data_IF_284039418706
#
_entry.id   IF_284039418706
#
_cell.length_a   1.000
_cell.length_b   1.000
_cell.length_c   1.000
_cell.angle_alpha   90.00
_cell.angle_beta   90.00
_cell.angle_gamma   90.00
#
_symmetry.space_group_name_H-M   'P 1'
#
loop_
_entity.id
_entity.type
_entity.pdbx_description
1 polymer ?
#
# COMPACT_ATOMS: atom_id res chain seq x y z
N UNK A 1 27.09 40.08 75.03
CA UNK A 1 27.74 38.44 74.01
C UNK A 1 27.78 38.67 72.54
N UNK A 2 28.71 38.92 71.85
CA UNK A 2 28.94 39.19 70.45
C UNK A 2 29.60 38.54 70.02
N UNK A 3 29.02 36.82 69.16
CA UNK A 3 30.06 36.00 68.78
C UNK A 3 30.78 36.80 67.16
N UNK A 4 31.80 37.60 67.13
CA UNK A 4 32.55 37.81 65.77
C UNK A 4 32.78 36.25 64.95
N UNK A 5 32.20 35.80 63.89
CA UNK A 5 32.17 34.83 62.76
C UNK A 5 33.49 35.15 62.00
N UNK A 6 34.23 34.74 61.45
CA UNK A 6 35.40 35.05 60.72
C UNK A 6 34.58 34.85 59.07
N UNK A 7 35.03 36.28 58.41
CA UNK A 7 34.32 36.16 57.24
C UNK A 7 34.86 35.43 56.01
N UNK A 8 36.04 34.86 56.52
CA UNK A 8 37.15 34.20 55.66
C UNK A 8 36.08 32.59 55.49
N UNK A 9 35.77 32.16 56.49
CA UNK A 9 35.18 30.78 55.78
C UNK A 9 33.67 31.15 54.93
N UNK A 10 33.11 31.79 54.83
CA UNK A 10 31.87 32.35 54.25
C UNK A 10 32.29 32.24 52.38
N UNK A 11 33.83 32.79 52.50
CA UNK A 11 33.65 33.02 51.01
C UNK A 11 34.69 31.41 50.70
N UNK A 12 34.97 30.61 51.02
CA UNK A 12 35.24 29.36 50.92
C UNK A 12 34.29 28.69 50.35
N UNK A 13 32.79 28.44 50.88
CA UNK A 13 31.82 27.98 50.61
C UNK A 13 30.98 28.28 49.26
N UNK A 14 31.35 30.41 49.35
CA UNK A 14 30.99 30.52 47.72
C UNK A 14 31.90 30.06 46.26
N UNK A 15 32.79 29.87 46.27
CA UNK A 15 33.42 29.37 45.58
C UNK A 15 33.35 27.67 44.87
N UNK A 16 33.40 26.38 46.21
CA UNK A 16 33.06 25.37 46.17
C UNK A 16 31.35 25.22 45.56
N UNK A 17 30.71 25.90 45.74
CA UNK A 17 29.18 25.83 45.23
C UNK A 17 29.48 26.45 43.49
N UNK A 18 29.93 26.75 43.02
CA UNK A 18 30.25 27.02 41.31
C UNK A 18 31.07 25.64 40.03
N UNK A 19 31.28 25.23 41.21
CA UNK A 19 32.23 23.79 40.25
C UNK A 19 31.48 22.62 39.83
N UNK A 20 30.06 22.61 40.70
CA UNK A 20 29.07 21.62 40.47
C UNK A 20 28.11 21.46 39.31
N UNK A 21 27.74 22.70 38.77
CA UNK A 21 27.17 22.45 37.43
C UNK A 21 28.52 22.60 35.87
N UNK A 22 29.13 21.27 35.28
CA UNK A 22 29.75 21.02 34.74
C UNK A 22 28.68 20.39 34.31
N UNK A 23 28.19 20.60 32.85
CA UNK A 23 27.66 20.16 32.30
C UNK A 23 28.01 19.18 31.41
N UNK A 24 27.65 18.12 31.75
CA UNK A 24 27.95 16.80 30.37
C UNK A 24 27.89 17.74 29.00
N UNK A 25 28.90 18.14 28.26
CA UNK A 25 29.31 18.50 27.06
C UNK A 25 28.87 17.10 26.09
N UNK A 26 27.57 16.84 26.15
CA UNK A 26 26.93 16.19 24.83
C UNK A 26 27.38 16.93 23.33
N UNK A 27 28.78 16.21 22.85
CA UNK A 27 29.07 16.69 21.57
C UNK A 27 28.15 16.38 20.72
N UNK A 28 27.05 16.98 20.37
CA UNK A 28 26.43 16.43 19.44
C UNK A 28 27.31 16.48 18.22
N UNK A 29 27.51 15.50 17.18
CA UNK A 29 28.39 15.63 16.20
C UNK A 29 27.51 16.31 14.97
N UNK A 30 27.41 17.57 14.42
CA UNK A 30 26.20 17.87 13.86
C UNK A 30 27.02 17.95 12.30
N UNK A 31 26.73 17.33 11.56
CA UNK A 31 27.20 17.32 9.93
C UNK A 31 26.94 18.60 9.05
N UNK A 32 27.06 19.35 8.69
CA UNK A 32 26.73 20.11 7.61
C UNK A 32 26.54 19.51 6.14
N UNK A 33 24.87 20.01 5.85
CA UNK A 33 24.34 19.38 4.68
C UNK A 33 24.70 20.19 3.75
N UNK A 34 25.27 19.94 2.63
CA UNK A 34 25.68 20.20 0.93
C UNK A 34 24.76 20.37 0.14
N UNK A 35 24.18 19.03 0.07
CA UNK A 35 22.91 19.16 -0.89
C UNK A 35 22.21 18.23 -0.45
N UNK A 36 20.60 18.56 -0.61
CA UNK A 36 19.53 17.78 0.19
C UNK A 36 18.86 17.33 -1.15
N UNK A 37 18.83 16.21 -2.35
CA UNK A 37 18.22 15.86 -3.72
C UNK A 37 17.09 14.86 -3.35
N UNK A 38 15.46 15.27 -3.79
CA UNK A 38 14.64 14.68 -3.57
C UNK A 38 14.58 13.17 -4.80
N UNK A 39 14.62 11.87 -4.23
CA UNK A 39 14.52 10.61 -5.46
C UNK A 39 12.70 10.23 -5.34
N UNK A 40 12.39 11.19 -6.32
CA UNK A 40 11.62 10.46 -7.25
C UNK A 40 11.25 9.20 -7.54
N UNK A 41 10.19 8.80 -7.15
CA UNK A 41 9.54 7.07 -7.68
C UNK A 41 8.67 7.26 -8.12
N UNK A 42 8.36 6.71 -9.70
CA UNK A 42 6.71 6.48 -9.80
C UNK A 42 6.41 5.09 -9.05
N UNK A 43 5.48 5.00 -8.28
CA UNK A 43 4.77 4.60 -7.19
C UNK A 43 3.03 3.96 -8.12
N UNK A 44 2.85 2.62 -8.71
CA UNK A 44 1.84 2.44 -9.08
C UNK A 44 0.45 2.09 -7.89
N UNK A 45 -0.59 3.54 -8.24
CA UNK A 45 -1.37 3.50 -6.68
C UNK A 45 -2.94 2.68 -7.75
N UNK A 46 -3.52 1.95 -7.18
CA UNK A 46 -4.61 1.51 -7.98
C UNK A 46 -5.66 2.09 -7.74
N UNK A 47 -6.52 2.62 -8.97
CA UNK A 47 -7.66 3.34 -8.53
C UNK A 47 -8.95 2.39 -9.53
N UNK A 48 -10.06 2.84 -8.29
CA UNK A 48 -11.39 2.07 -8.81
C UNK A 48 -11.36 3.81 -9.79
N UNK A 49 -11.90 2.94 -10.94
CA UNK A 49 -12.67 4.34 -12.26
C UNK A 49 -13.85 3.30 -12.75
N UNK A 50 -15.26 4.60 -12.12
CA UNK A 50 -16.36 3.82 -12.53
C UNK A 50 -16.85 4.81 -13.80
N UNK A 51 -17.29 3.92 -14.71
CA UNK A 51 -18.22 4.53 -16.07
C UNK A 51 -20.16 4.02 -15.75
N UNK A 52 -20.65 5.63 -15.94
CA UNK A 52 -22.03 4.71 -16.11
C UNK A 52 -21.97 4.58 -17.47
N UNK A 53 -22.40 3.24 -18.10
CA UNK A 53 -22.95 3.15 -19.07
C UNK A 53 -24.58 2.99 -19.32
N UNK A 54 -25.12 3.57 -20.73
CA UNK A 54 -26.57 3.71 -20.43
C UNK A 54 -26.80 2.16 -21.27
N UNK A 55 -26.92 0.87 -20.86
CA UNK A 55 -27.56 0.03 -21.60
C UNK A 55 -28.87 -0.64 -21.64
N UNK A 56 -29.06 -0.83 -23.49
CA UNK A 56 -30.67 -1.02 -23.71
C UNK A 56 -30.76 -2.33 -22.73
N UNK A 57 -31.47 -2.70 -22.12
CA UNK A 57 -32.00 -3.62 -21.99
C UNK A 57 -33.55 -4.22 -22.49
N UNK A 58 -33.35 -5.26 -22.71
CA UNK A 58 -34.69 -5.86 -23.21
C UNK A 58 -35.67 -5.79 -22.19
N UNK A 59 -36.71 -4.63 -22.32
CA UNK A 59 -37.73 -4.60 -21.12
C UNK A 59 -38.22 -5.74 -20.99
N UNK A 60 -38.65 -6.21 -20.00
CA UNK A 60 -39.43 -7.56 -19.31
C UNK A 60 -41.35 -7.11 -20.18
N UNK A 61 -41.37 -8.48 -21.08
CA UNK A 61 -42.83 -8.24 -21.32
C UNK A 61 -43.80 -8.70 -20.00
N UNK A 62 -45.12 -7.23 -20.45
CA UNK A 62 -46.34 -7.62 -18.97
C UNK A 62 -47.12 -8.70 -19.15
N UNK A 63 -46.92 -9.51 -20.42
CA UNK A 63 -47.82 -10.85 -20.13
C UNK A 63 -49.17 -10.16 -20.19
N UNK A 64 -49.81 -8.87 -20.22
CA UNK A 64 -51.01 -8.16 -20.37
C UNK A 64 -51.82 -8.94 -21.45
N UNK A 65 -50.89 -9.15 -22.64
CA UNK A 65 -51.79 -9.70 -24.26
C UNK A 65 -51.82 -11.43 -23.70
N UNK A 66 -50.87 -12.22 -22.97
CA UNK A 66 -51.00 -13.43 -22.66
C UNK A 66 -52.75 -13.41 -21.71
N UNK A 67 -52.47 -12.94 -20.78
CA UNK A 67 -53.76 -12.77 -19.96
C UNK A 67 -54.93 -12.65 -20.04
N UNK A 68 -54.97 -11.23 -21.45
CA UNK A 68 -56.12 -11.18 -21.86
C UNK A 68 -56.58 -12.06 -22.95
N UNK A 69 -55.46 -12.65 -23.86
CA UNK A 69 -55.74 -13.58 -24.80
C UNK A 69 -56.55 -15.01 -24.13
N UNK A 70 -55.78 -15.11 -22.70
CA UNK A 70 -56.46 -16.63 -22.24
C UNK A 70 -57.78 -16.08 -21.71
N UNK A 71 -57.72 -15.04 -20.90
CA UNK A 71 -59.68 -14.69 -21.18
C UNK A 71 -60.38 -14.88 -21.77
N UNK A 72 -60.04 -14.34 -22.64
CA UNK A 72 -60.90 -13.93 -24.12
C UNK A 72 -61.00 -15.43 -24.75
N UNK A 73 -59.91 -16.77 -24.87
CA UNK A 73 -60.05 -17.62 -25.39
C UNK A 73 -60.58 -19.01 -24.56
N UNK A 74 -60.63 -18.85 -23.18
CA UNK A 74 -60.86 -19.29 -22.12
C UNK A 74 -62.76 -18.85 -22.15
N UNK A 75 -63.27 -17.72 -22.27
CA UNK A 75 -64.46 -17.33 -22.34
C UNK A 75 -65.01 -17.70 -23.26
N UNK A 76 -64.44 -17.85 -24.96
CA UNK A 76 -65.26 -18.85 -26.09
C UNK A 76 -65.27 -19.84 -25.71
N UNK A 77 -64.05 -20.68 -25.32
CA UNK A 77 -64.34 -21.99 -25.41
C UNK A 77 -65.16 -22.52 -23.95
N UNK A 78 -65.37 -21.78 -23.13
CA UNK A 78 -66.18 -22.39 -22.46
C UNK A 78 -67.90 -21.92 -22.75
N UNK A 79 -68.12 -21.15 -23.95
CA UNK A 79 -69.48 -21.58 -24.67
C UNK A 79 -69.57 -22.25 -25.33
N UNK A 80 -68.29 -23.08 -26.04
CA UNK A 80 -68.20 -23.99 -27.09
C UNK A 80 -68.49 -25.46 -26.51
N UNK A 81 -69.73 -25.50 -26.36
CA UNK A 81 -70.01 -27.11 -26.38
C UNK A 81 -70.46 -27.63 -25.10
N UNK A 82 -71.20 -28.85 -24.43
CA UNK A 82 -71.37 -29.57 -22.98
C UNK A 82 -70.88 -30.72 -22.49
N UNK A 83 -70.78 -30.45 -21.52
CA UNK A 83 -69.84 -31.91 -20.65
C UNK A 83 -68.80 -31.83 -20.40
N UNK A 84 -67.87 -33.00 -20.84
CA UNK A 84 -66.40 -32.90 -20.51
C UNK A 84 -65.93 -32.29 -22.53
N UNK A 85 -66.41 -32.46 -22.80
CA UNK A 85 -66.05 -31.15 -24.10
C UNK A 85 -65.84 -30.05 -24.20
N UNK A 86 -66.17 -29.24 -23.09
CA UNK A 86 -66.44 -27.74 -22.63
C UNK A 86 -64.93 -27.43 -21.74
N UNK A 87 -64.50 -28.56 -21.00
CA UNK A 87 -63.80 -28.26 -20.09
C UNK A 87 -62.29 -28.46 -20.89
N UNK A 88 -62.04 -29.06 -21.99
CA UNK A 88 -61.30 -29.32 -22.81
C UNK A 88 -60.81 -28.10 -23.79
N UNK A 89 -62.31 -28.04 -24.36
CA UNK A 89 -62.39 -26.68 -25.01
C UNK A 89 -61.97 -25.43 -24.46
N UNK A 90 -62.26 -25.33 -22.92
CA UNK A 90 -61.52 -24.08 -22.63
C UNK A 90 -60.26 -24.02 -22.01
N UNK A 91 -59.69 -25.21 -21.64
CA UNK A 91 -58.24 -25.22 -21.21
C UNK A 91 -57.46 -25.09 -22.84
N UNK A 92 -57.73 -25.71 -24.29
CA UNK A 92 -57.10 -25.48 -24.91
C UNK A 92 -57.22 -23.56 -25.47
N UNK A 93 -58.59 -23.17 -25.12
CA UNK A 93 -58.90 -21.28 -25.47
C UNK A 93 -57.81 -21.05 -24.60
N UNK A 94 -57.41 -21.45 -23.48
CA UNK A 94 -56.87 -20.45 -22.39
C UNK A 94 -55.31 -20.78 -22.86
N UNK A 95 -54.88 -21.63 -23.22
CA UNK A 95 -53.46 -21.89 -23.52
C UNK A 95 -53.43 -21.15 -24.57
N UNK A 96 -54.13 -21.66 -25.91
CA UNK A 96 -54.24 -20.98 -27.13
C UNK A 96 -54.03 -19.35 -27.31
N UNK A 97 -54.98 -19.12 -26.76
CA UNK A 97 -55.56 -17.58 -26.42
C UNK A 97 -54.48 -17.11 -25.58
N UNK A 98 -53.58 -17.64 -24.28
CA UNK A 98 -52.24 -16.92 -23.75
C UNK A 98 -51.29 -16.61 -24.42
N UNK A 99 -50.98 -18.07 -25.87
CA UNK A 99 -50.06 -18.11 -26.83
C UNK A 99 -49.98 -16.97 -27.66
N UNK A 100 -50.87 -16.88 -28.12
CA UNK A 100 -51.60 -15.75 -28.93
C UNK A 100 -51.18 -14.27 -28.64
N UNK A 101 -51.97 -14.03 -27.54
CA UNK A 101 -52.25 -13.01 -26.95
C UNK A 101 -50.50 -12.58 -26.53
N UNK A 102 -49.33 -13.37 -25.82
CA UNK A 102 -48.42 -13.32 -26.36
C UNK A 102 -47.52 -12.22 -27.15
N UNK A 103 -47.79 -13.02 -28.41
CA UNK A 103 -47.36 -12.75 -29.70
C UNK A 103 -47.63 -10.87 -30.07
N UNK A 104 -49.07 -11.23 -29.85
CA UNK A 104 -50.05 -9.66 -30.20
C UNK A 104 -49.33 -9.05 -28.87
N UNK A 105 -48.91 -8.94 -27.64
CA UNK A 105 -48.36 -7.91 -26.89
C UNK A 105 -47.10 -7.13 -27.71
N UNK A 106 -46.51 -7.75 -28.85
CA UNK A 106 -45.45 -7.33 -29.59
C UNK A 106 -44.19 -7.38 -28.64
N UNK A 107 -42.85 -6.48 -29.16
CA UNK A 107 -41.20 -6.52 -28.19
C UNK A 107 -41.72 -5.74 -27.21
N UNK A 108 -41.05 -6.19 -25.89
CA UNK A 108 -41.04 -4.93 -25.06
C UNK A 108 -40.01 -3.70 -25.34
N UNK A 109 -40.87 -2.51 -25.03
CA UNK A 109 -40.30 -1.43 -25.40
C UNK A 109 -38.37 -1.38 -24.38
N UNK A 110 -37.71 -0.74 -25.12
CA UNK A 110 -36.15 -1.07 -24.45
C UNK A 110 -36.30 -0.39 -23.45
N UNK A 111 -35.79 -0.73 -22.31
CA UNK A 111 -35.62 -0.22 -21.16
C UNK A 111 -33.92 0.15 -21.06
N UNK A 112 -33.55 1.47 -21.24
CA UNK A 112 -32.48 2.50 -20.40
C UNK A 112 -32.21 2.23 -19.56
N UNK A 113 -30.89 0.86 -18.67
CA UNK A 113 -30.86 1.44 -17.51
C UNK A 113 -29.51 2.01 -17.43
N UNK A 114 -29.38 2.55 -16.35
CA UNK A 114 -27.76 3.00 -16.21
C UNK A 114 -27.20 2.16 -15.45
N UNK A 115 -26.29 1.52 -16.14
CA UNK A 115 -25.14 0.72 -15.55
C UNK A 115 -24.14 1.00 -15.00
N UNK A 116 -23.69 1.00 -13.74
CA UNK A 116 -22.76 1.54 -12.92
C UNK A 116 -21.44 0.19 -13.62
N UNK A 117 -20.19 0.61 -14.41
CA UNK A 117 -19.12 -0.64 -14.51
C UNK A 117 -17.97 0.09 -14.23
N UNK A 118 -17.66 -0.22 -13.17
CA UNK A 118 -16.18 0.14 -12.38
C UNK A 118 -15.14 -0.49 -12.22
N UNK A 119 -14.47 -0.71 -12.72
CA UNK A 119 -12.72 -1.03 -13.16
C UNK A 119 -11.61 -0.59 -12.17
N UNK A 120 -10.49 -1.44 -12.14
CA UNK A 120 -9.69 -1.26 -11.36
C UNK A 120 -8.60 -0.82 -11.87
N UNK A 121 -7.99 0.62 -12.16
CA UNK A 121 -6.66 0.92 -13.25
C UNK A 121 -5.57 1.66 -12.48
N UNK A 122 -4.63 0.79 -12.97
CA UNK A 122 -2.95 1.09 -12.24
C UNK A 122 -2.97 2.20 -12.62
N UNK A 123 -2.54 3.60 -11.92
CA UNK A 123 -2.41 4.74 -12.57
C UNK A 123 -0.89 5.27 -11.54
N UNK A 124 0.13 5.70 -12.20
CA UNK A 124 1.33 5.82 -12.17
C UNK A 124 1.68 7.86 -11.33
N UNK A 125 1.58 7.31 -10.12
CA UNK A 125 1.77 8.94 -9.07
C UNK A 125 3.46 8.95 -9.00
N UNK A 126 4.21 10.15 -9.02
CA UNK A 126 5.59 10.47 -8.73
C UNK A 126 5.45 11.19 -7.48
N UNK A 127 6.13 10.05 -6.49
CA UNK A 127 6.16 10.36 -5.43
C UNK A 127 7.52 10.44 -4.84
N UNK A 128 7.83 11.47 -3.88
CA UNK A 128 9.53 11.44 -3.49
C UNK A 128 9.05 10.63 -2.39
N UNK A 129 10.14 9.51 -2.14
CA UNK A 129 10.15 8.50 -2.17
C UNK A 129 10.91 8.35 -0.52
N UNK A 130 12.34 9.78 -0.59
CA UNK A 130 13.65 9.73 0.18
C UNK A 130 14.37 11.00 -0.17
N UNK A 131 15.05 11.53 0.25
CA UNK A 131 16.02 12.56 0.52
C UNK A 131 17.73 11.79 0.00
N UNK A 132 18.15 12.06 -1.10
CA UNK A 132 19.92 11.76 -1.49
C UNK A 132 20.64 12.81 -0.64
N UNK A 133 20.93 12.71 0.99
CA UNK A 133 21.28 13.37 1.51
C UNK A 133 22.91 13.78 1.56
N UNK A 134 24.22 14.58 1.27
CA UNK A 134 25.19 14.77 1.30
C UNK A 134 25.80 15.40 2.18
N UNK A 135 26.48 15.49 3.26
CA UNK A 135 26.92 16.22 4.84
C UNK A 135 28.17 16.04 4.50
N UNK A 136 28.90 17.18 5.38
CA UNK A 136 30.09 16.68 5.81
C UNK A 136 30.04 17.21 6.96
N UNK A 137 31.01 15.98 7.30
CA UNK A 137 31.60 15.97 8.78
C UNK A 137 33.24 15.80 9.29
N UNK A 138 34.08 16.47 9.78
CA UNK A 138 35.28 16.27 9.89
C UNK A 138 36.30 16.19 9.09
N UNK A 139 35.78 17.13 8.18
CA UNK A 139 36.01 17.66 6.13
C UNK A 139 36.13 16.39 5.58
N UNK A 140 35.32 15.73 5.73
CA UNK A 140 34.94 14.27 4.88
C UNK A 140 33.36 14.41 4.70
N UNK A 141 33.20 13.94 3.27
CA UNK A 141 31.76 14.20 2.75
C UNK A 141 31.14 12.66 2.97
N UNK A 142 30.38 11.98 3.23
CA UNK A 142 29.14 11.22 3.48
C UNK A 142 28.10 11.52 2.85
N UNK A 143 27.52 10.08 2.35
CA UNK A 143 25.71 10.57 1.72
C UNK A 143 25.08 9.52 2.62
N UNK A 144 23.82 10.04 2.73
CA UNK A 144 22.69 8.80 3.12
C UNK A 144 21.28 9.28 2.87
N UNK A 145 20.11 8.14 2.62
CA UNK A 145 19.30 8.65 2.05
C UNK A 145 18.13 8.74 3.74
N UNK A 146 17.58 9.67 3.30
CA UNK A 146 16.95 10.24 4.91
C UNK A 146 15.50 9.76 4.24
N UNK A 147 14.19 9.77 4.82
CA UNK A 147 12.37 9.85 4.58
C UNK A 147 12.16 11.03 4.55
N UNK A 148 12.45 12.40 4.65
CA UNK A 148 12.31 13.61 4.64
C UNK A 148 13.31 14.25 4.68
N UNK A 149 13.26 15.33 4.64
CA UNK A 149 14.27 17.16 4.42
C UNK A 149 14.87 17.09 5.72
N UNK A 150 16.67 16.67 5.56
CA UNK A 150 17.02 17.31 6.82
C UNK A 150 17.55 18.67 7.08
N UNK A 151 16.96 19.34 6.33
CA UNK A 151 17.34 21.19 6.26
C UNK A 151 18.75 21.37 6.46
N UNK A 152 19.18 22.54 6.95
CA UNK A 152 20.64 22.66 6.73
C UNK A 152 21.76 21.71 7.56
N UNK A 153 21.59 20.89 8.62
CA UNK A 153 21.90 20.41 9.79
C UNK A 153 21.37 18.83 9.68
N UNK A 154 22.51 17.95 10.13
CA UNK A 154 22.28 16.33 10.14
C UNK A 154 23.00 16.01 11.67
N UNK A 155 22.33 15.06 12.65
CA UNK A 155 22.23 15.02 14.09
C UNK A 155 23.53 13.61 13.28
N UNK A 156 24.42 13.57 14.03
CA UNK A 156 24.97 12.12 13.80
C UNK A 156 25.29 11.45 15.27
N UNK A 157 25.38 10.20 15.19
CA UNK A 157 25.83 9.60 16.17
C UNK A 157 27.18 8.41 15.86
N UNK A 158 28.49 8.96 16.26
CA UNK A 158 29.51 8.05 15.52
C UNK A 158 29.72 7.12 16.82
N UNK A 159 29.99 6.18 16.00
CA UNK A 159 30.53 4.85 17.37
C UNK A 159 31.57 4.12 16.76
N UNK A 160 32.85 4.87 17.94
CA UNK A 160 33.84 4.19 17.63
C UNK A 160 34.41 2.93 17.50
N UNK A 161 34.89 2.84 16.07
CA UNK A 161 35.31 1.59 15.76
C UNK A 161 36.65 0.89 16.44
N UNK A 162 36.63 -0.13 17.34
CA UNK A 162 38.03 -0.87 17.71
C UNK A 162 38.55 -1.38 16.42
N UNK A 163 39.96 -0.76 15.72
CA UNK A 163 40.37 -2.23 15.28
C UNK A 163 41.20 -3.05 15.70
N UNK A 164 41.11 -4.18 15.91
CA UNK A 164 41.31 -5.33 16.38
C UNK A 164 43.03 -4.99 15.83
N UNK A 165 43.81 -5.05 16.69
CA UNK A 165 45.17 -5.04 16.68
C UNK A 165 45.96 -7.09 17.12
N UNK A 166 45.33 -7.22 15.28
CA UNK A 166 45.93 -8.60 15.08
C UNK A 166 47.75 -8.95 16.17
N UNK A 167 47.89 -9.28 17.21
CA UNK A 167 49.04 -10.44 17.76
C UNK A 167 50.00 -10.48 16.55
N UNK A 168 50.76 -9.85 15.97
CA UNK A 168 52.15 -10.42 15.60
C UNK A 168 52.98 -11.60 16.36
N UNK A 169 51.86 -12.76 16.19
CA UNK A 169 52.00 -14.54 17.07
C UNK A 169 53.34 -14.03 15.50
N UNK A 170 54.88 -13.94 16.29
CA UNK A 170 56.21 -14.50 15.38
C UNK A 170 56.46 -15.66 15.24
N UNK A 171 55.92 -16.10 14.47
CA UNK A 171 56.35 -17.86 14.10
C UNK A 171 57.44 -17.98 13.81
N UNK A 172 58.15 -18.48 14.66
CA UNK A 172 59.14 -19.21 15.13
C UNK A 172 59.22 -20.18 14.25
N UNK A 173 60.31 -19.88 12.88
CA UNK A 173 60.55 -20.57 11.71
C UNK A 173 60.88 -21.93 12.69
N UNK A 174 60.49 -22.90 13.23
CA UNK A 174 61.11 -24.17 12.98
C UNK A 174 61.45 -24.94 11.56
N UNK A 175 62.10 -25.18 11.02
CA UNK A 175 62.43 -25.67 9.80
C UNK A 175 62.91 -27.25 9.88
N UNK A 176 61.44 -27.85 9.88
CA UNK A 176 61.41 -29.45 10.00
C UNK A 176 60.77 -30.18 9.32
N UNK A 177 60.29 -30.26 8.39
CA UNK A 177 60.02 -31.14 7.52
C UNK A 177 60.06 -30.76 6.05
N UNK A 178 60.70 -32.58 5.51
CA UNK A 178 61.12 -32.48 4.07
C UNK A 178 60.09 -31.97 3.03
N UNK A 179 60.76 -31.34 2.30
CA UNK A 179 59.75 -30.98 1.05
C UNK A 179 59.72 -32.36 -0.08
N UNK A 180 58.67 -33.04 -0.36
CA UNK A 180 58.38 -33.79 -1.09
C UNK A 180 59.02 -33.64 -2.42
N UNK A 181 59.67 -34.25 -3.23
CA UNK A 181 59.97 -34.14 -4.89
C UNK A 181 58.73 -34.02 -5.54
N UNK A 182 59.18 -33.04 -6.73
CA UNK A 182 58.29 -32.52 -7.83
C UNK A 182 57.82 -33.84 -8.26
N UNK A 183 56.44 -33.94 -8.41
CA UNK A 183 55.91 -35.07 -9.40
C UNK A 183 54.70 -35.80 -9.28
N UNK A 184 54.10 -35.71 -7.60
CA UNK A 184 52.75 -35.94 -6.97
C UNK A 184 51.76 -35.54 -6.77
N UNK A 185 51.07 -35.03 -7.81
CA UNK A 185 50.05 -34.30 -7.55
C UNK A 185 48.87 -35.41 -8.04
N UNK A 186 48.06 -35.86 -7.25
CA UNK A 186 47.01 -36.77 -8.30
C UNK A 186 46.15 -36.28 -9.05
N UNK A 187 46.16 -36.50 -10.72
CA UNK A 187 45.49 -36.91 -11.51
C UNK A 187 43.89 -37.54 -10.77
N UNK A 188 42.65 -36.79 -11.73
CA UNK A 188 41.94 -37.32 -11.07
C UNK A 188 40.82 -35.79 -9.82
#
# INVERSE_FOLDING_TARGET
>A
MKKIIPHSTLAIALLAGLSAVSGVAQAEEVGRVISSTPMIQQVAVPRQVCNNEQVVSQGSKSGAGAAMGAIAGGAIGNSMGQGSGRAAATMLGLFGGAILGDKVEGPSAPEVRTVQNCSQQMFYENRTMSYNVVYEFAGKQYTVQMPQDPGPTVRLQVTPIVSPTSPSYNAGFNSGYPVPPAGSAPRF
#
